data_IF_781129947291
#
_entry.id   IF_781129947291
#
_cell.length_a   1.000
_cell.length_b   1.000
_cell.length_c   1.000
_cell.angle_alpha   90.00
_cell.angle_beta   90.00
_cell.angle_gamma   90.00
#
_symmetry.space_group_name_H-M   'P 1'
#
loop_
_entity.id
_entity.type
_entity.pdbx_description
1 polymer ?
#
# COMPACT_ATOMS: atom_id res chain seq x y z
N UNK A 1 6.63 -11.16 18.14
CA UNK A 1 6.95 -10.03 17.77
C UNK A 1 5.81 -9.25 16.55
N UNK A 2 6.03 -8.31 16.21
CA UNK A 2 5.29 -7.54 15.22
C UNK A 2 5.51 -8.08 13.71
N UNK A 3 6.92 -8.54 13.99
CA UNK A 3 7.35 -9.04 12.39
C UNK A 3 6.18 -10.35 11.99
N UNK A 4 6.40 -11.23 13.26
CA UNK A 4 5.91 -12.82 13.00
C UNK A 4 4.38 -12.35 12.38
N UNK A 5 3.55 -11.44 13.23
CA UNK A 5 2.19 -11.22 12.64
C UNK A 5 1.77 -10.59 11.34
N UNK A 6 2.77 -9.92 11.19
CA UNK A 6 2.94 -9.39 9.67
C UNK A 6 2.85 -10.66 8.68
N UNK A 7 3.82 -11.35 8.88
CA UNK A 7 4.15 -12.51 7.93
C UNK A 7 3.03 -13.78 8.34
N UNK A 8 2.03 -13.50 9.13
CA UNK A 8 0.49 -14.00 9.21
C UNK A 8 -0.64 -13.61 8.72
N UNK A 9 -0.58 -12.49 8.61
CA UNK A 9 -1.34 -11.28 7.95
C UNK A 9 -1.27 -11.27 6.66
N UNK A 10 -0.19 -11.07 6.41
CA UNK A 10 -0.05 -11.27 4.67
C UNK A 10 -0.32 -12.71 4.29
N UNK A 11 0.01 -13.84 4.71
CA UNK A 11 -0.09 -15.40 4.35
C UNK A 11 -2.13 -15.52 4.19
N UNK A 12 -2.71 -15.12 5.47
CA UNK A 12 -4.00 -14.91 5.63
C UNK A 12 -5.07 -14.00 4.85
N UNK A 13 -4.38 -12.85 4.23
CA UNK A 13 -4.77 -11.53 3.54
C UNK A 13 -5.88 -11.16 4.22
N UNK A 14 -4.93 -10.88 5.93
CA UNK A 14 -6.01 -10.22 6.63
C UNK A 14 -6.22 -8.84 6.12
N UNK A 15 -7.23 -8.25 6.51
CA UNK A 15 -7.37 -6.71 6.57
C UNK A 15 -7.07 -6.51 7.47
N UNK A 16 -6.24 -4.90 7.52
CA UNK A 16 -5.25 -4.34 8.70
C UNK A 16 -5.91 -3.17 8.53
N UNK A 17 -6.13 -2.86 9.98
CA UNK A 17 -5.98 -1.01 9.87
C UNK A 17 -4.42 -0.67 10.42
N UNK A 18 -3.90 0.72 9.85
CA UNK A 18 -2.57 0.68 10.00
C UNK A 18 -2.48 2.21 10.32
N UNK A 19 -2.22 2.57 11.37
CA UNK A 19 -1.93 4.18 12.01
C UNK A 19 -0.44 4.55 11.90
N UNK A 20 -0.20 5.31 11.21
CA UNK A 20 0.90 5.83 10.80
C UNK A 20 1.41 7.58 11.33
N UNK A 21 2.44 7.84 11.49
CA UNK A 21 2.83 9.20 11.87
C UNK A 21 3.72 9.71 10.84
N UNK A 22 3.46 10.61 9.98
CA UNK A 22 4.57 10.94 9.16
C UNK A 22 4.52 12.68 9.06
N UNK A 23 5.89 13.17 9.11
CA UNK A 23 6.45 14.56 9.97
C UNK A 23 5.76 15.15 8.58
N UNK A 24 4.88 16.54 9.57
CA UNK A 24 4.56 16.95 8.83
C UNK A 24 2.77 16.92 8.59
N UNK A 25 2.27 15.75 8.46
CA UNK A 25 0.95 15.50 7.91
C UNK A 25 0.40 14.74 8.88
N UNK A 26 1.09 14.54 10.28
CA UNK A 26 0.19 14.31 11.13
C UNK A 26 -0.40 12.69 11.13
N UNK A 27 -1.10 12.13 11.98
CA UNK A 27 -1.75 10.59 11.61
C UNK A 27 -2.25 10.42 11.10
N UNK A 28 -2.08 9.33 10.17
CA UNK A 28 -2.30 9.12 8.61
C UNK A 28 -3.34 7.34 8.92
N UNK A 29 -4.34 7.40 8.25
CA UNK A 29 -4.91 5.65 9.05
C UNK A 29 -5.22 5.10 7.38
N UNK A 30 -4.62 3.47 7.70
CA UNK A 30 -4.97 2.97 6.33
C UNK A 30 -5.61 1.53 6.62
N UNK A 31 -6.45 1.64 5.72
CA UNK A 31 -6.92 0.39 5.56
C UNK A 31 -6.98 -0.87 4.37
N UNK A 32 -6.47 -1.82 4.65
CA UNK A 32 -5.87 -2.62 3.70
C UNK A 32 -5.19 -3.90 3.88
N UNK A 33 -4.27 -4.35 3.10
CA UNK A 33 -3.52 -5.71 3.03
C UNK A 33 -1.87 -5.58 2.68
N UNK A 34 -1.68 -6.22 3.33
CA UNK A 34 0.37 -6.84 3.12
C UNK A 34 -0.02 -7.59 2.14
N UNK A 35 1.09 -6.70 1.61
CA UNK A 35 1.15 -7.69 0.54
C UNK A 35 2.44 -8.10 0.16
N UNK A 36 3.83 -7.71 0.89
CA UNK A 36 5.02 -8.21 1.17
C UNK A 36 5.46 -7.76 2.54
N UNK A 37 6.11 -8.43 3.27
CA UNK A 37 6.58 -7.97 4.46
C UNK A 37 8.25 -8.58 4.49
N UNK A 38 8.92 -7.73 4.54
CA UNK A 38 10.43 -7.98 4.61
C UNK A 38 11.19 -7.81 6.25
N UNK A 39 11.02 -8.79 6.78
CA UNK A 39 11.62 -8.95 8.23
C UNK A 39 13.04 -8.40 8.61
N UNK A 40 13.86 -8.54 7.53
CA UNK A 40 15.80 -8.12 7.62
C UNK A 40 15.31 -6.42 7.77
N UNK A 41 14.86 -5.69 7.03
CA UNK A 41 14.93 -4.25 6.97
C UNK A 41 13.95 -3.58 7.82
N UNK A 42 12.92 -4.26 7.81
CA UNK A 42 11.48 -4.09 8.92
C UNK A 42 10.87 -3.15 8.14
N UNK A 43 10.39 -3.76 6.83
CA UNK A 43 9.53 -2.76 5.90
C UNK A 43 8.96 -3.79 5.18
N UNK A 44 8.07 -2.74 4.88
CA UNK A 44 6.71 -3.73 4.48
C UNK A 44 5.62 -3.38 3.09
N UNK A 45 4.81 -3.69 2.55
CA UNK A 45 4.35 -3.48 1.03
C UNK A 45 3.08 -3.56 1.75
N UNK A 46 2.80 -2.63 1.71
CA UNK A 46 0.99 -2.28 1.67
C UNK A 46 -0.16 -1.71 0.64
N UNK A 47 -0.92 -2.48 0.21
CA UNK A 47 -2.51 -1.93 -0.52
C UNK A 47 -3.27 -1.59 0.01
N UNK A 48 -3.35 -0.69 0.22
CA UNK A 48 -4.62 0.39 0.76
C UNK A 48 -5.83 0.36 -0.08
N UNK A 49 -7.11 -0.13 0.25
CA UNK A 49 -7.83 -0.21 -0.56
C UNK A 49 -8.83 1.12 -0.21
N UNK A 50 -8.67 2.13 0.34
CA UNK A 50 -9.63 3.38 0.14
C UNK A 50 -9.08 4.37 -0.65
N UNK A 51 -7.80 4.03 -0.30
CA UNK A 51 -6.40 5.12 -2.01
C UNK A 51 -6.74 4.05 -2.84
N UNK A 52 -6.69 3.11 -3.06
CA UNK A 52 -5.76 1.83 -4.56
C UNK A 52 -5.05 2.28 -4.42
N UNK A 53 -3.96 2.46 -3.30
CA UNK A 53 -2.74 2.47 -3.61
C UNK A 53 -1.38 1.68 -2.92
N UNK A 54 -0.63 1.30 -3.45
CA UNK A 54 0.55 0.86 -2.70
C UNK A 54 1.66 1.82 -1.68
N UNK A 55 1.93 1.54 -0.13
CA UNK A 55 2.94 2.08 0.29
C UNK A 55 3.62 1.54 0.54
N UNK A 56 4.96 1.61 0.81
CA UNK A 56 6.02 1.02 1.50
C UNK A 56 6.30 1.57 2.78
N UNK A 57 5.77 0.90 3.86
CA UNK A 57 6.02 1.53 5.58
C UNK A 57 7.40 0.81 6.12
N UNK A 58 7.49 1.80 6.39
CA UNK A 58 9.16 1.28 8.20
C UNK A 58 8.28 1.09 9.33
N UNK A 59 8.21 -0.09 9.92
CA UNK A 59 7.80 -0.18 10.70
C UNK A 59 7.82 1.14 11.80
N UNK A 60 8.96 1.99 11.40
CA UNK A 60 9.30 2.65 12.91
C UNK A 60 8.61 4.12 12.17
N UNK A 61 7.78 4.08 11.24
CA UNK A 61 6.57 4.64 10.80
C UNK A 61 5.44 4.45 11.02
N UNK A 62 4.86 3.46 12.36
CA UNK A 62 3.68 2.59 12.63
C UNK A 62 3.41 3.28 14.17
N UNK A 63 2.56 3.46 13.85
CA UNK A 63 2.03 4.01 15.57
C UNK A 63 1.14 2.63 15.86
N UNK A 64 0.67 2.05 15.23
CA UNK A 64 -0.54 0.93 15.72
C UNK A 64 -0.98 0.08 14.85
N UNK A 65 -1.05 -1.11 14.40
CA UNK A 65 -1.68 -1.88 13.58
C UNK A 65 -2.52 -2.71 13.70
N UNK A 66 -3.65 -2.92 13.50
CA UNK A 66 -4.94 -3.72 14.48
C UNK A 66 -5.12 -4.84 12.83
N UNK A 67 -5.61 -6.02 12.90
CA UNK A 67 -7.06 -6.47 12.30
C UNK A 67 -8.09 -5.35 11.99
N UNK A 68 -8.53 -5.00 10.88
CA UNK A 68 -9.99 -4.52 10.60
C UNK A 68 -10.81 -5.50 10.68
N UNK A 69 -11.17 -5.64 11.87
CA UNK A 69 -12.79 -5.74 12.28
C UNK A 69 -13.81 -4.94 11.63
N UNK A 70 -14.44 -5.53 10.45
CA UNK A 70 -15.56 -4.60 9.81
C UNK A 70 -16.99 -4.58 11.78
N UNK A 71 -17.26 -3.05 11.84
CA UNK A 71 -18.01 -3.11 13.23
C UNK A 71 -19.26 -3.62 12.64
N UNK A 72 -19.82 -4.25 13.71
CA UNK A 72 -21.12 -4.94 13.28
C UNK A 72 -21.68 -4.28 13.12
N UNK A 73 -22.73 -3.99 12.00
CA UNK A 73 -23.68 -2.96 11.19
C UNK A 73 -24.93 -2.41 12.02
N UNK A 74 -24.51 -2.16 12.93
CA UNK A 74 -25.77 -2.15 14.45
C UNK A 74 -25.17 -0.56 15.50
N UNK A 75 -23.73 -0.24 15.11
CA UNK A 75 -22.87 0.88 16.42
C UNK A 75 -23.56 2.36 15.45
N UNK A 76 -23.98 3.17 16.45
CA UNK A 76 -24.29 4.02 16.40
C UNK A 76 -22.83 5.54 15.41
N UNK A 77 -22.97 5.48 14.40
CA UNK A 77 -22.61 6.47 14.33
C UNK A 77 -21.90 8.23 15.42
N UNK A 78 -21.55 8.26 15.75
CA UNK A 78 -20.97 9.15 16.85
C UNK A 78 -19.69 9.24 16.62
N UNK A 79 -18.64 10.26 16.65
CA UNK A 79 -17.52 10.93 16.54
C UNK A 79 -16.24 10.07 15.44
N UNK A 80 -16.35 10.73 14.40
CA UNK A 80 -15.20 11.28 14.10
C UNK A 80 -15.41 11.65 12.51
N UNK A 81 -16.69 12.52 12.19
CA UNK A 81 -17.20 13.57 11.22
C UNK A 81 -16.92 14.72 12.30
N UNK A 82 -15.95 15.33 11.96
CA UNK A 82 -15.44 16.96 12.35
C UNK A 82 -14.45 17.35 12.00
N UNK A 83 -13.40 17.32 10.90
CA UNK A 83 -13.15 18.02 9.76
C UNK A 83 -12.93 17.64 8.69
N UNK A 84 -14.10 18.14 8.27
CA UNK A 84 -14.45 18.25 6.36
C UNK A 84 -14.52 19.98 6.37
N UNK A 85 -13.96 20.80 5.84
CA UNK A 85 -13.78 21.52 5.09
C UNK A 85 -12.61 22.25 4.60
N UNK A 86 -12.54 22.27 3.45
CA UNK A 86 -11.87 22.66 1.79
C UNK A 86 -10.68 21.92 1.85
N UNK A 87 -10.06 21.32 0.35
CA UNK A 87 -10.49 21.91 -1.02
C UNK A 87 -10.47 20.53 -1.68
N UNK A 88 -11.55 20.35 -2.63
CA UNK A 88 -11.38 19.22 -3.55
C UNK A 88 -9.83 19.45 -4.43
N UNK A 89 -8.81 18.48 -4.45
CA UNK A 89 -8.16 18.89 -5.83
C UNK A 89 -8.77 18.62 -7.02
N UNK A 90 -8.68 18.95 -8.36
CA UNK A 90 -9.56 19.03 -9.49
C UNK A 90 -8.89 17.61 -10.09
N UNK A 91 -9.46 16.79 -9.94
CA UNK A 91 -8.73 15.56 -11.06
C UNK A 91 -8.12 16.05 -12.32
N UNK A 92 -7.08 15.89 -12.46
CA UNK A 92 -6.32 16.18 -14.42
C UNK A 92 -6.02 14.82 -14.75
N UNK A 93 -6.85 14.45 -15.59
CA UNK A 93 -6.59 13.00 -16.82
C UNK A 93 -4.96 13.19 -17.04
N UNK A 94 -3.81 12.25 -15.52
CA UNK A 94 -2.99 11.95 -16.19
C UNK A 94 -2.76 10.89 -17.08
N UNK A 95 -3.04 10.75 -18.82
CA UNK A 95 -3.28 9.51 -19.48
C UNK A 95 -1.98 10.20 -20.78
N UNK A 96 -0.26 10.15 -20.49
CA UNK A 96 0.37 9.76 -21.78
C UNK A 96 1.59 9.23 -20.80
N UNK A 97 1.89 10.23 -19.85
CA UNK A 97 3.54 10.61 -19.46
C UNK A 97 4.07 9.17 -18.77
N UNK A 98 3.16 8.52 -18.45
CA UNK A 98 3.75 7.19 -17.09
C UNK A 98 4.43 6.21 -18.30
N UNK A 99 3.60 5.64 -19.40
CA UNK A 99 4.12 5.35 -20.02
C UNK A 99 5.53 6.01 -21.04
N UNK A 100 5.93 6.79 -21.09
CA UNK A 100 7.58 7.39 -21.81
C UNK A 100 8.29 7.43 -20.41
N UNK A 101 7.93 7.95 -19.16
CA UNK A 101 8.42 7.27 -18.12
C UNK A 101 8.89 6.22 -17.37
N UNK A 102 8.13 4.94 -18.07
CA UNK A 102 8.59 3.71 -18.10
C UNK A 102 9.54 3.06 -18.60
N UNK A 103 9.11 3.59 -19.99
CA UNK A 103 10.16 3.66 -21.27
C UNK A 103 11.84 4.01 -21.23
N UNK A 104 11.67 5.39 -20.31
CA UNK A 104 12.85 5.69 -20.07
C UNK A 104 13.48 4.94 -18.80
N UNK A 105 13.33 4.54 -17.74
CA UNK A 105 13.62 3.75 -16.57
C UNK A 105 13.94 2.73 -17.19
N UNK A 106 13.35 1.70 -17.83
CA UNK A 106 13.89 0.56 -18.20
C UNK A 106 15.32 1.07 -19.34
N UNK A 107 15.41 1.81 -20.18
CA UNK A 107 16.23 1.98 -20.74
C UNK A 107 17.32 2.64 -20.18
N UNK A 108 17.62 3.63 -18.68
CA UNK A 108 18.31 3.47 -17.81
C UNK A 108 18.87 2.70 -17.31
N UNK A 109 18.46 1.56 -16.84
CA UNK A 109 18.58 0.41 -16.41
C UNK A 109 19.91 -0.44 -16.88
N UNK A 110 20.39 -0.81 -16.33
CA UNK A 110 21.87 -2.17 -16.44
C UNK A 110 21.37 -3.68 -17.09
N UNK A 111 21.67 -3.88 -18.10
CA UNK A 111 20.96 -5.00 -19.09
C UNK A 111 21.02 -5.99 -17.79
N UNK A 112 22.18 -6.28 -16.77
CA UNK A 112 21.79 -6.88 -15.65
C UNK A 112 20.15 -7.21 -14.87
N UNK A 113 20.23 -5.77 -14.59
CA UNK A 113 18.85 -5.26 -13.35
C UNK A 113 17.79 -5.42 -14.40
N UNK A 114 17.57 -5.55 -15.68
CA UNK A 114 16.57 -6.01 -16.62
C UNK A 114 16.82 -7.35 -16.75
N UNK A 115 17.48 -7.91 -16.89
CA UNK A 115 17.41 -9.73 -16.46
C UNK A 115 16.94 -10.09 -15.14
N UNK A 116 17.70 -9.88 -14.64
CA UNK A 116 16.75 -9.78 -12.86
C UNK A 116 14.85 -9.46 -13.01
N UNK A 117 14.28 -8.51 -13.69
CA UNK A 117 13.33 -8.40 -13.88
C UNK A 117 12.33 -9.25 -14.88
N UNK A 118 13.17 -9.69 -15.48
CA UNK A 118 12.62 -10.56 -16.34
C UNK A 118 11.14 -11.58 -16.01
N UNK A 119 11.75 -12.26 -14.78
CA UNK A 119 10.80 -13.42 -14.12
C UNK A 119 9.73 -12.53 -13.84
N UNK A 120 10.20 -11.59 -12.81
CA UNK A 120 8.76 -10.43 -12.23
C UNK A 120 7.58 -10.38 -13.35
N UNK A 121 8.26 -9.62 -14.01
CA UNK A 121 6.95 -8.89 -15.00
C UNK A 121 6.64 -10.53 -15.67
N UNK A 122 7.09 -11.28 -15.99
CA UNK A 122 6.93 -12.45 -16.59
C UNK A 122 5.18 -12.98 -15.54
N UNK A 123 5.56 -13.11 -14.57
CA UNK A 123 4.67 -13.82 -13.11
C UNK A 123 3.32 -12.44 -13.54
N UNK A 124 3.56 -10.64 -13.90
CA UNK A 124 2.66 -9.95 -13.69
C UNK A 124 1.57 -10.44 -14.92
N UNK A 125 2.42 -10.85 -16.31
CA UNK A 125 1.61 -11.36 -17.00
C UNK A 125 0.61 -12.29 -16.78
N UNK A 126 1.16 -13.14 -16.23
CA UNK A 126 0.82 -14.54 -16.30
C UNK A 126 -0.62 -14.73 -14.83
N UNK A 127 -0.48 -13.48 -14.17
CA UNK A 127 -1.61 -13.48 -13.42
C UNK A 127 -2.90 -12.85 -13.85
N UNK A 128 -2.28 -11.82 -15.12
CA UNK A 128 -3.84 -11.29 -15.56
C UNK A 128 -4.43 -12.31 -16.66
N UNK A 129 -3.59 -12.62 -16.91
CA UNK A 129 -3.49 -13.96 -17.90
C UNK A 129 -4.94 -15.11 -17.15
N UNK A 130 -4.95 -15.10 -15.90
CA UNK A 130 -5.93 -16.33 -15.48
C UNK A 130 -7.30 -15.56 -14.52
N UNK A 131 -7.64 -14.76 -15.33
CA UNK A 131 -9.12 -13.76 -15.60
C UNK A 131 -10.02 -14.20 -16.38
#
# INVERSE_FOLDING_TARGET
>A
MVSEKLTLWQKNKTLLRIITVEKGKGHQVHVGNVLYADEQSGSFLFYDLDQKKNYNFSMNEIEDIQPYEKPPTNAPAKQLQKQFNKSAPKIEEFKEDVRDEAIALIKSLPSSKLYALIPLLQLLKNSDAKK
#
